data_IF_838566598017
#
_entry.id   IF_838566598017
#
_cell.length_a   1.000
_cell.length_b   1.000
_cell.length_c   1.000
_cell.angle_alpha   90.00
_cell.angle_beta   90.00
_cell.angle_gamma   90.00
#
_symmetry.space_group_name_H-M   'P 1'
#
loop_
_entity.id
_entity.type
_entity.pdbx_description
1 polymer ?
#
# COMPACT_ATOMS: atom_id res chain seq x y z
N UNK A 1 16.31 -18.85 52.21
CA UNK A 1 15.57 -20.07 51.53
C UNK A 1 14.20 -19.16 50.98
N UNK A 2 14.05 -17.58 51.34
CA UNK A 2 13.03 -17.32 50.83
C UNK A 2 13.16 -16.40 49.82
N UNK A 3 14.41 -15.82 49.36
CA UNK A 3 14.85 -15.10 48.50
C UNK A 3 14.79 -16.22 46.97
N UNK A 4 14.93 -17.43 47.16
CA UNK A 4 14.75 -18.07 45.50
C UNK A 4 13.47 -18.34 45.07
N UNK A 5 12.82 -18.58 46.47
CA UNK A 5 11.22 -18.60 45.76
C UNK A 5 10.85 -17.16 45.21
N UNK A 6 10.97 -15.88 45.74
CA UNK A 6 10.52 -14.63 45.00
C UNK A 6 10.94 -14.79 43.72
N UNK A 7 12.86 -15.19 43.45
CA UNK A 7 13.45 -15.02 42.13
C UNK A 7 12.88 -16.21 40.84
N UNK A 8 12.67 -17.26 41.24
CA UNK A 8 11.76 -18.22 40.86
C UNK A 8 10.24 -17.68 40.18
N UNK A 9 9.82 -17.42 40.90
CA UNK A 9 8.11 -16.62 40.32
C UNK A 9 8.39 -15.41 39.69
N UNK A 10 9.51 -14.63 40.00
CA UNK A 10 9.53 -13.17 39.02
C UNK A 10 9.94 -14.10 37.72
N UNK A 11 11.08 -15.43 37.24
CA UNK A 11 11.30 -15.77 36.31
C UNK A 11 10.14 -16.16 35.28
N UNK A 12 9.01 -17.21 36.50
CA UNK A 12 8.35 -17.55 35.87
C UNK A 12 7.18 -16.50 35.66
N UNK A 13 7.00 -15.62 35.87
CA UNK A 13 5.77 -14.29 35.85
C UNK A 13 6.73 -13.67 34.33
N UNK A 14 7.76 -13.74 34.20
CA UNK A 14 8.86 -13.01 33.35
C UNK A 14 8.38 -14.18 31.62
N UNK A 15 8.59 -15.39 32.24
CA UNK A 15 8.51 -15.95 31.21
C UNK A 15 7.43 -16.05 30.61
N UNK A 16 5.64 -16.53 31.70
CA UNK A 16 4.60 -16.26 31.07
C UNK A 16 4.17 -15.22 30.35
N UNK A 17 4.84 -14.07 30.81
CA UNK A 17 4.18 -12.63 29.80
C UNK A 17 5.08 -12.80 28.78
N UNK A 18 5.87 -13.34 28.12
CA UNK A 18 6.70 -13.34 27.31
C UNK A 18 5.23 -14.65 26.19
N UNK A 19 5.46 -15.90 26.71
CA UNK A 19 4.82 -17.03 25.81
C UNK A 19 3.13 -16.38 25.67
N UNK A 20 2.64 -15.40 26.33
CA UNK A 20 1.07 -14.75 26.18
C UNK A 20 1.39 -13.69 25.17
N UNK A 21 2.49 -12.70 25.42
CA UNK A 21 2.67 -12.36 24.52
C UNK A 21 3.02 -12.64 22.98
N UNK A 22 4.01 -13.96 22.50
CA UNK A 22 3.77 -14.62 21.02
C UNK A 22 2.70 -15.05 21.44
N UNK A 23 1.37 -15.45 22.09
CA UNK A 23 0.47 -16.00 21.49
C UNK A 23 -0.30 -15.28 21.25
N UNK A 24 -0.64 -14.00 21.37
CA UNK A 24 -1.68 -13.29 21.01
C UNK A 24 -0.95 -12.56 19.80
N UNK A 25 0.42 -12.41 19.99
CA UNK A 25 0.88 -11.80 17.94
C UNK A 25 0.66 -13.07 17.07
N UNK A 26 0.62 -14.35 17.43
CA UNK A 26 0.41 -15.46 16.47
C UNK A 26 -1.09 -15.93 16.27
N UNK A 27 -2.27 -15.26 17.41
CA UNK A 27 -3.31 -15.28 16.65
C UNK A 27 -3.80 -14.15 15.86
N UNK A 28 -3.04 -13.06 15.99
CA UNK A 28 -3.59 -11.82 15.09
C UNK A 28 -2.73 -12.12 13.57
N UNK A 29 -1.81 -12.92 13.48
CA UNK A 29 -1.40 -13.18 12.44
C UNK A 29 -1.97 -14.34 11.20
N UNK A 30 -2.54 -15.40 12.59
CA UNK A 30 -3.73 -16.44 12.17
C UNK A 30 -4.92 -15.44 11.66
N UNK A 31 -5.47 -14.74 12.21
CA UNK A 31 -6.49 -13.96 11.63
C UNK A 31 -6.35 -13.04 10.48
N UNK A 32 -5.02 -12.40 10.17
CA UNK A 32 -4.92 -11.99 8.86
C UNK A 32 -4.96 -12.80 7.64
N UNK A 33 -5.56 -13.95 7.54
CA UNK A 33 -5.64 -14.81 6.37
C UNK A 33 -6.76 -14.47 5.95
N UNK A 34 -7.32 -13.47 5.53
CA UNK A 34 -9.10 -13.44 4.87
C UNK A 34 -8.96 -14.66 3.38
N UNK A 35 -9.43 -15.58 3.74
CA UNK A 35 -9.36 -16.65 2.63
C UNK A 35 -10.19 -15.70 1.37
N UNK A 36 -9.83 -15.41 0.33
CA UNK A 36 -10.79 -14.78 -0.76
C UNK A 36 -11.42 -15.60 -1.48
N UNK A 37 -13.08 -15.37 -1.53
CA UNK A 37 -14.17 -16.25 -1.94
C UNK A 37 -13.38 -15.95 -3.30
N UNK A 38 -13.38 -17.69 -3.63
CA UNK A 38 -13.25 -18.57 -4.93
C UNK A 38 -14.41 -18.69 -5.26
N UNK A 39 -15.22 -17.23 -5.97
CA UNK A 39 -16.12 -17.57 -7.43
C UNK A 39 -16.01 -15.92 -7.11
N UNK A 40 -15.67 -15.65 -8.51
CA UNK A 40 -16.04 -14.26 -9.18
C UNK A 40 -15.64 -14.67 -11.10
N UNK A 41 -16.97 -15.26 -11.29
CA UNK A 41 -16.91 -15.10 -12.80
C UNK A 41 -16.34 -14.21 -13.48
N UNK A 42 -15.73 -14.26 -14.80
CA UNK A 42 -14.87 -13.57 -15.55
C UNK A 42 -15.94 -11.95 -15.88
N UNK A 43 -15.91 -10.96 -14.93
CA UNK A 43 -16.07 -9.88 -15.29
C UNK A 43 -15.48 -9.22 -16.29
N UNK A 44 -15.56 -8.38 -17.32
CA UNK A 44 -15.26 -7.80 -18.25
C UNK A 44 -14.02 -7.12 -17.84
N UNK A 45 -12.94 -7.08 -18.91
CA UNK A 45 -11.52 -6.59 -19.02
C UNK A 45 -11.14 -5.62 -17.44
N UNK A 46 -10.56 -6.51 -16.47
CA UNK A 46 -9.82 -5.27 -15.83
C UNK A 46 -8.50 -4.94 -16.46
N UNK A 47 -8.87 -3.70 -16.83
CA UNK A 47 -7.50 -2.51 -17.04
C UNK A 47 -6.51 -2.63 -16.64
N UNK A 48 -5.56 -3.44 -16.75
CA UNK A 48 -4.65 -3.75 -16.08
C UNK A 48 -3.98 -1.65 -16.43
N UNK A 49 -4.51 -1.57 -14.89
CA UNK A 49 -3.88 0.22 -14.92
C UNK A 49 -2.49 0.14 -14.87
N UNK A 50 -2.02 0.19 -15.90
CA UNK A 50 -0.05 0.07 -15.87
C UNK A 50 -0.19 1.60 -15.72
N UNK A 51 1.27 1.47 -14.76
CA UNK A 51 1.29 2.85 -14.27
C UNK A 51 2.30 3.64 -15.56
N UNK A 52 1.54 4.61 -15.29
CA UNK A 52 1.94 5.76 -16.64
C UNK A 52 3.62 5.89 -17.02
N UNK A 53 3.93 6.11 -18.02
CA UNK A 53 5.70 6.40 -18.48
C UNK A 53 6.86 5.35 -17.43
N UNK A 54 6.55 4.05 -17.71
CA UNK A 54 7.43 3.01 -17.35
C UNK A 54 9.14 2.90 -17.71
N UNK A 55 8.79 3.65 -18.63
CA UNK A 55 10.02 3.80 -19.89
C UNK A 55 10.96 5.07 -19.58
N UNK A 56 10.25 5.64 -18.44
CA UNK A 56 10.72 6.48 -18.05
C UNK A 56 11.27 6.76 -16.87
N UNK A 57 13.38 7.51 -16.52
CA UNK A 57 14.02 7.18 -15.48
C UNK A 57 12.82 7.47 -13.93
N UNK A 58 12.52 6.58 -13.51
CA UNK A 58 12.19 6.63 -12.13
C UNK A 58 12.61 7.92 -11.22
N UNK A 59 12.14 8.96 -10.61
CA UNK A 59 12.27 9.82 -9.58
C UNK A 59 12.22 11.07 -10.68
N UNK A 60 12.36 11.10 -11.90
CA UNK A 60 12.87 12.24 -12.71
C UNK A 60 11.87 13.67 -12.88
N UNK A 61 12.63 14.73 -12.65
CA UNK A 61 11.79 16.07 -12.44
C UNK A 61 11.15 16.05 -13.78
N UNK A 62 11.47 15.47 -14.87
CA UNK A 62 10.13 15.29 -16.19
C UNK A 62 9.37 14.48 -16.20
N UNK A 63 9.56 13.29 -15.39
CA UNK A 63 8.26 12.59 -15.44
C UNK A 63 7.29 12.84 -14.75
N UNK A 64 7.55 13.67 -13.50
CA UNK A 64 7.00 14.11 -12.34
C UNK A 64 6.14 15.55 -12.57
N UNK A 65 6.47 16.13 -13.27
CA UNK A 65 6.20 17.38 -14.55
C UNK A 65 4.94 17.06 -14.88
N UNK A 66 5.70 15.93 -16.02
CA UNK A 66 3.93 15.64 -17.00
C UNK A 66 2.63 15.20 -16.20
N UNK A 67 3.17 14.08 -15.43
CA UNK A 67 2.34 13.69 -14.88
C UNK A 67 1.55 14.78 -13.92
N UNK A 68 2.22 15.74 -13.08
CA UNK A 68 1.27 16.47 -12.77
C UNK A 68 0.84 17.39 -13.28
N UNK A 69 1.13 17.87 -14.61
CA UNK A 69 0.68 18.94 -15.25
C UNK A 69 -0.37 18.30 -16.04
N UNK A 70 -0.40 17.18 -16.19
CA UNK A 70 -1.58 16.36 -17.16
C UNK A 70 -2.73 15.82 -16.38
N UNK A 71 -2.29 15.74 -15.10
CA UNK A 71 -3.52 15.01 -14.59
C UNK A 71 -4.20 16.86 -13.73
N UNK A 72 -3.45 17.97 -13.56
CA UNK A 72 -4.21 19.16 -13.43
C UNK A 72 -5.02 19.15 -14.47
N UNK A 73 -4.40 19.67 -15.62
CA UNK A 73 -5.39 19.83 -16.67
C UNK A 73 -6.38 19.27 -17.55
N UNK A 74 -6.43 18.11 -16.74
CA UNK A 74 -7.51 16.92 -17.41
C UNK A 74 -8.69 16.73 -15.50
N UNK A 75 -8.52 17.22 -14.97
CA UNK A 75 -9.44 17.38 -13.91
C UNK A 75 -10.13 18.41 -13.99
N UNK A 76 -11.53 18.21 -13.93
CA UNK A 76 -12.62 19.36 -14.31
C UNK A 76 -12.90 20.13 -13.33
N UNK A 77 -12.77 20.13 -12.16
CA UNK A 77 -12.47 20.60 -10.73
C UNK A 77 -11.05 21.36 -10.74
N UNK A 78 -10.28 21.06 -11.71
CA UNK A 78 -9.05 22.28 -11.53
C UNK A 78 -9.42 23.24 -11.68
N UNK A 79 -8.62 24.32 -11.52
CA UNK A 79 -8.44 25.76 -12.06
C UNK A 79 -7.76 25.77 -13.44
N UNK A 80 -6.76 24.42 -13.16
CA UNK A 80 -6.03 24.52 -14.75
C UNK A 80 -6.96 23.72 -15.43
N UNK A 81 -7.87 23.60 -15.48
CA UNK A 81 -8.89 22.75 -16.59
C UNK A 81 -8.30 23.25 -17.64
N UNK A 82 -8.56 22.26 -19.20
CA UNK A 82 -8.14 22.10 -19.75
C UNK A 82 -9.66 21.90 -21.26
N UNK A 83 -10.88 22.29 -21.95
CA UNK A 83 -11.61 21.30 -22.51
C UNK A 83 -10.85 20.04 -23.49
N UNK A 84 -11.55 19.14 -23.68
CA UNK A 84 -11.15 18.08 -24.69
C UNK A 84 -10.43 18.57 -25.79
N UNK A 85 -11.55 19.12 -26.47
CA UNK A 85 -10.69 20.27 -27.64
C UNK A 85 -9.76 20.74 -27.62
N UNK A 86 -8.88 21.32 -26.62
CA UNK A 86 -7.76 22.03 -26.59
C UNK A 86 -6.41 21.45 -26.33
N UNK A 87 -6.72 20.32 -26.19
CA UNK A 87 -5.71 19.02 -25.34
C UNK A 87 -4.92 18.07 -26.09
N UNK A 88 -3.54 19.78 -27.40
CA UNK A 88 -3.17 19.45 -28.06
C UNK A 88 -1.26 19.61 -28.10
N UNK A 89 -0.90 18.24 -28.07
CA UNK A 89 0.73 17.85 -27.87
C UNK A 89 1.15 18.32 -29.12
N UNK A 90 2.53 19.01 -29.33
CA UNK A 90 3.21 18.88 -30.42
C UNK A 90 5.01 18.62 -29.99
N UNK A 91 5.15 17.58 -31.25
CA UNK A 91 6.22 16.70 -30.99
C UNK A 91 7.37 17.16 -32.13
N UNK A 92 8.47 17.06 -31.82
CA UNK A 92 9.62 17.70 -32.76
C UNK A 92 9.74 16.57 -33.75
N UNK A 93 10.58 15.82 -34.70
CA UNK A 93 10.72 14.62 -35.75
C UNK A 93 12.35 14.48 -35.27
#
# INVERSE_FOLDING_TARGET
>A
MENTKKQLNFWRCAAIIELIALLVIGAVFASGRSAAPADAEPTADAEVVTEPLTLWSEGSAPKQKLIDYVTSVTDENSMDFIPVEDRIAVFDM
#
